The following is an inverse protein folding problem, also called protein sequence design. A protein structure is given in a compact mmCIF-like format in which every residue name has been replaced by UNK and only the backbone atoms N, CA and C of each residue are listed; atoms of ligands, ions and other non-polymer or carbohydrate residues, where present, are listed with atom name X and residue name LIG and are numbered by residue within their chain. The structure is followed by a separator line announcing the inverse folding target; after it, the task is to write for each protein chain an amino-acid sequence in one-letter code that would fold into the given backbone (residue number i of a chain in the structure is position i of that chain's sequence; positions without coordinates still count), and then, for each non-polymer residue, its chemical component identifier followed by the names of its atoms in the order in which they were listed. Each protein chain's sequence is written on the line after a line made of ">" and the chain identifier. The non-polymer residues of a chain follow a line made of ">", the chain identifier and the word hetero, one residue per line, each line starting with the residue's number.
data_IF_552105621946
#
_entry.id   IF_552105621946
#
_cell.length_a   1.000
_cell.length_b   1.000
_cell.length_c   1.000
_cell.angle_alpha   90.00
_cell.angle_beta   90.00
_cell.angle_gamma   90.00
#
_symmetry.space_group_name_H-M   'P 1'
#
loop_
_entity.id
_entity.type
_entity.pdbx_description
1 polymer ?
#
# COMPACT_ATOMS: atom_id res chain seq x y z
N UNK A 1 1.09 19.12 15.96
CA UNK A 1 2.65 18.91 16.32
C UNK A 1 3.05 18.65 14.66
N UNK A 2 4.26 18.89 14.03
CA UNK A 2 4.58 19.15 13.00
C UNK A 2 4.76 17.17 12.37
N UNK A 3 4.32 17.17 11.38
CA UNK A 3 4.38 15.99 10.93
C UNK A 3 6.18 15.75 10.52
N UNK A 4 5.95 14.21 11.50
CA UNK A 4 7.51 13.61 11.43
C UNK A 4 7.77 12.63 9.80
N UNK A 5 8.18 13.19 8.94
CA UNK A 5 8.66 12.24 7.83
C UNK A 5 9.90 11.36 7.88
N UNK A 6 10.92 11.40 9.05
CA UNK A 6 11.45 10.33 9.25
C UNK A 6 10.66 8.88 10.23
N UNK A 7 9.27 9.12 10.54
CA UNK A 7 8.40 7.79 10.79
C UNK A 7 7.97 7.57 9.96
N UNK A 8 7.31 6.32 9.76
CA UNK A 8 6.73 5.32 9.28
C UNK A 8 5.33 6.18 9.08
N UNK A 9 4.75 6.31 10.21
CA UNK A 9 3.32 7.53 9.82
C UNK A 9 3.64 8.50 9.42
N UNK A 10 4.85 9.04 9.28
CA UNK A 10 4.73 10.70 8.44
C UNK A 10 4.73 10.21 7.27
N UNK A 11 6.18 8.87 6.91
CA UNK A 11 5.71 8.99 5.57
C UNK A 11 4.27 8.16 4.62
N UNK A 12 3.65 7.21 5.64
CA UNK A 12 1.77 6.86 5.17
C UNK A 12 1.42 8.53 5.24
N UNK A 13 1.55 9.58 6.03
CA UNK A 13 0.58 10.99 5.58
C UNK A 13 0.91 11.39 4.68
N UNK A 14 2.57 11.60 4.00
CA UNK A 14 3.22 11.81 2.89
C UNK A 14 2.70 11.79 1.39
N UNK A 15 2.42 9.69 1.58
CA UNK A 15 1.50 9.17 0.74
C UNK A 15 0.25 9.26 0.40
N UNK A 16 -0.20 9.37 1.07
CA UNK A 16 -2.32 9.31 1.08
C UNK A 16 -2.15 11.31 0.67
N UNK A 17 -1.44 12.38 0.46
CA UNK A 17 -1.81 13.40 0.64
C UNK A 17 -1.83 14.31 1.76
N UNK A 18 -1.95 12.91 3.52
CA UNK A 18 -2.84 13.53 4.24
C UNK A 18 -1.47 14.65 5.19
N UNK A 19 -1.11 16.02 4.91
CA UNK A 19 -0.06 16.60 5.04
C UNK A 19 -0.77 18.11 5.79
N UNK A 20 -2.60 18.05 5.98
CA UNK A 20 -2.69 18.93 6.88
C UNK A 20 -2.67 18.62 8.04
N UNK A 21 -1.69 19.45 9.03
CA UNK A 21 -1.55 19.38 10.28
C UNK A 21 -2.85 19.89 11.08
N UNK A 22 -3.91 20.80 10.72
CA UNK A 22 -4.41 21.37 11.45
C UNK A 22 -6.00 20.32 11.28
N UNK A 23 -5.93 19.92 10.15
CA UNK A 23 -7.54 19.24 10.03
C UNK A 23 -6.98 18.17 9.19
N UNK A 24 -6.07 16.84 9.28
CA UNK A 24 -6.09 15.69 8.59
C UNK A 24 -7.62 14.88 8.78
N UNK A 25 -7.18 14.45 7.09
CA UNK A 25 -8.18 13.10 7.24
C UNK A 25 -7.99 11.95 7.60
N UNK A 26 -7.04 11.59 8.25
CA UNK A 26 -6.93 10.40 9.30
C UNK A 26 -6.18 10.93 10.73
N UNK A 27 -6.91 10.41 11.97
CA UNK A 27 -6.02 10.85 13.21
C UNK A 27 -5.36 9.43 13.11
N UNK A 28 -4.13 9.96 13.68
CA UNK A 28 -2.78 9.47 14.03
C UNK A 28 -2.93 8.22 14.19
N UNK A 29 -3.47 7.67 15.05
CA UNK A 29 -3.98 6.20 15.64
C UNK A 29 -4.38 5.47 14.31
N UNK A 30 -5.30 6.45 13.37
CA UNK A 30 -6.01 5.56 11.92
C UNK A 30 -5.11 5.15 11.78
N UNK A 31 -3.85 5.85 11.49
CA UNK A 31 -2.52 5.52 10.57
C UNK A 31 -1.91 4.60 11.27
N UNK A 32 -1.51 4.77 12.43
CA UNK A 32 -0.66 3.45 13.07
C UNK A 32 -1.51 2.25 12.85
N UNK A 33 -2.87 2.22 13.63
CA UNK A 33 -3.83 1.32 13.07
C UNK A 33 -3.73 0.68 11.83
N UNK A 34 -3.31 0.95 10.45
CA UNK A 34 -3.00 0.75 9.25
C UNK A 34 -1.88 0.11 8.96
N UNK A 35 -0.84 1.12 9.34
CA UNK A 35 0.53 0.35 9.55
C UNK A 35 0.39 -1.26 10.84
N UNK A 36 -0.21 -1.12 11.76
CA UNK A 36 -0.04 -2.42 12.45
C UNK A 36 -0.99 -3.17 11.43
N UNK A 37 -1.95 -3.02 10.34
CA UNK A 37 -2.53 -4.03 10.22
C UNK A 37 -1.65 -4.64 8.93
N UNK A 38 -1.17 -3.66 8.28
CA UNK A 38 0.04 -4.29 7.38
C UNK A 38 1.18 -4.65 7.55
N UNK A 39 1.43 -4.95 8.47
CA UNK A 39 2.60 -5.72 9.42
C UNK A 39 3.93 -4.73 9.45
N UNK A 40 3.37 -3.23 9.27
CA UNK A 40 4.59 -1.90 9.27
C UNK A 40 5.02 -1.48 7.89
N UNK A 41 4.49 -2.45 7.14
CA UNK A 41 4.60 -1.36 5.61
C UNK A 41 3.99 -0.57 5.23
N UNK A 42 5.12 0.28 4.75
CA UNK A 42 4.29 2.12 4.55
C UNK A 42 3.68 2.08 3.58
N UNK A 43 4.10 1.61 2.66
CA UNK A 43 3.44 1.44 1.24
C UNK A 43 2.31 0.67 1.04
N UNK A 44 1.81 -0.56 1.59
CA UNK A 44 0.44 -1.08 1.86
C UNK A 44 -0.37 -0.19 2.86
N UNK A 45 0.34 -0.30 4.18
CA UNK A 45 -0.64 1.19 5.12
C UNK A 45 -1.30 2.07 4.31
N UNK A 46 -0.69 3.12 3.18
CA UNK A 46 -0.90 4.17 2.33
C UNK A 46 -1.86 3.30 1.49
N UNK A 47 -1.57 2.66 1.00
CA UNK A 47 -3.10 1.64 0.01
C UNK A 47 -4.03 1.36 0.81
N UNK A 48 -4.02 1.05 1.94
CA UNK A 48 -5.41 0.64 2.96
C UNK A 48 -5.97 2.58 3.04
N UNK A 49 -5.09 2.77 3.60
CA UNK A 49 -5.45 4.30 3.73
C UNK A 49 -6.65 4.92 2.63
N UNK A 50 -5.69 4.74 1.41
CA UNK A 50 -6.41 5.42 0.23
C UNK A 50 -7.68 4.83 -0.05
N UNK A 51 -8.14 3.39 0.19
CA UNK A 51 -9.07 2.37 -0.26
C UNK A 51 -10.12 2.91 0.94
N UNK A 52 -9.85 3.20 1.96
CA UNK A 52 -10.98 3.86 3.05
C UNK A 52 -11.40 4.97 2.60
N UNK A 53 -10.71 5.86 2.49
CA UNK A 53 -10.81 7.45 1.80
C UNK A 53 -11.97 7.12 0.47
N UNK A 54 -11.02 6.60 -0.19
CA UNK A 54 -11.96 5.92 -1.17
C UNK A 54 -13.43 5.47 -1.53
N UNK A 55 -13.80 4.60 -0.43
CA UNK A 55 -15.01 4.28 0.23
C UNK A 55 -15.33 5.15 0.82
N UNK A 56 -15.42 6.41 1.57
CA UNK A 56 -15.98 7.05 1.93
C UNK A 56 -16.37 7.97 0.79
N UNK A 57 -15.95 8.64 -0.05
CA UNK A 57 -16.26 9.30 -1.12
C UNK A 57 -16.98 8.49 -1.95
N UNK A 58 -16.95 7.76 -2.11
CA UNK A 58 -18.31 6.61 -3.00
C UNK A 58 -19.36 6.32 -2.00
N UNK A 59 -19.19 6.49 -0.73
CA UNK A 59 -20.38 6.32 -0.12
C UNK A 59 -21.11 7.45 -0.47
N UNK A 60 -20.53 8.78 -0.50
CA UNK A 60 -20.96 10.31 -0.17
C UNK A 60 -21.11 10.46 -1.63
N UNK A 61 -20.66 9.65 -2.84
CA UNK A 61 -20.93 10.23 -4.13
C UNK A 61 -22.65 9.47 -4.21
N UNK A 62 -22.75 8.60 -3.93
CA UNK A 62 -23.74 7.39 -3.78
C UNK A 62 -25.09 8.05 -3.03
N UNK A 63 -24.64 8.50 -2.07
CA UNK A 63 -25.89 9.49 -1.79
C UNK A 63 -26.30 11.21 -2.33
N UNK A 64 -24.87 11.64 -2.61
CA UNK A 64 -25.47 12.74 -3.69
C UNK A 64 -25.82 12.39 -4.82
N UNK A 65 -25.90 11.12 -5.60
CA UNK A 65 -26.90 10.43 -6.50
C UNK A 65 -27.85 10.95 -6.74
N UNK A 66 -28.71 10.59 -5.01
CA UNK A 66 -29.84 10.60 -4.98
C UNK A 66 -30.59 11.62 -4.93
N UNK A 67 -29.54 12.93 -4.75
CA UNK A 67 -29.77 14.06 -4.68
C UNK A 67 -28.62 15.46 -5.82
N UNK A 68 -28.83 15.22 -6.83
CA UNK A 68 -28.37 16.04 -8.03
C UNK A 68 -27.30 16.18 -8.53
N UNK A 69 -26.64 15.60 -7.52
CA UNK A 69 -24.83 16.25 -8.20
C UNK A 69 -23.77 15.03 -8.05
N UNK A 70 -23.46 14.32 -8.89
CA UNK A 70 -22.82 12.60 -9.19
C UNK A 70 -21.44 12.79 -9.45
N UNK A 71 -20.99 14.05 -10.31
CA UNK A 71 -20.30 13.75 -11.44
C UNK A 71 -18.93 13.61 -11.56
N UNK A 72 -18.38 13.57 -10.00
CA UNK A 72 -16.66 14.04 -9.63
C UNK A 72 -16.23 12.82 -8.50
N UNK A 73 -17.04 12.29 -7.87
CA UNK A 73 -16.15 11.75 -6.62
C UNK A 73 -16.45 9.99 -6.99
N UNK A 74 -17.14 9.87 -8.02
CA UNK A 74 -16.99 8.21 -8.52
C UNK A 74 -15.92 8.28 -10.02
N UNK A 75 -15.16 9.61 -9.79
CA UNK A 75 -13.90 9.16 -10.73
C UNK A 75 -12.41 9.48 -9.71
N UNK A 76 -13.06 10.46 -8.60
CA UNK A 76 -11.84 10.44 -7.51
C UNK A 76 -11.57 8.97 -6.96
N UNK A 77 -12.89 8.78 -6.99
CA UNK A 77 -12.80 6.94 -6.21
C UNK A 77 -11.92 6.04 -6.55
N UNK A 78 -12.19 6.52 -8.25
CA UNK A 78 -11.56 5.10 -8.94
C UNK A 78 -9.85 5.70 -9.00
N UNK A 79 -9.73 6.68 -8.96
CA UNK A 79 -8.21 7.39 -9.19
C UNK A 79 -7.36 6.84 -7.59
N UNK A 80 -8.45 6.82 -6.80
CA UNK A 80 -7.27 6.74 -5.47
C UNK A 80 -7.43 5.51 -5.19
N UNK A 81 -8.56 4.39 -5.89
CA UNK A 81 -7.73 2.92 -5.80
C UNK A 81 -6.91 2.71 -6.91
N UNK A 82 -6.71 3.33 -8.23
CA UNK A 82 -5.94 3.37 -8.87
C UNK A 82 -4.10 3.59 -8.26
N UNK A 83 -4.27 4.56 -7.35
CA UNK A 83 -3.06 4.56 -6.66
C UNK A 83 -3.01 3.46 -5.76
N UNK A 84 -3.36 3.43 -4.43
CA UNK A 84 -3.88 2.09 -3.78
C UNK A 84 -3.27 0.60 -4.26
N UNK A 85 -3.72 0.62 -5.60
CA UNK A 85 -3.11 -0.47 -6.31
C UNK A 85 -1.75 -0.68 -6.83
N UNK A 86 -1.18 0.53 -7.37
CA UNK A 86 0.40 0.95 -7.16
C UNK A 86 1.37 0.74 -6.69
N UNK A 87 0.71 1.39 -5.51
CA UNK A 87 1.13 1.19 -3.97
C UNK A 87 1.73 -0.12 -3.85
N UNK A 88 0.94 -1.51 -3.53
CA UNK A 88 0.38 -2.24 -3.35
C UNK A 88 1.70 -3.35 -4.18
N UNK A 89 1.43 -3.20 -5.67
CA UNK A 89 2.67 -3.35 -6.76
C UNK A 89 3.80 -3.44 -6.56
N UNK A 90 4.21 -1.89 -5.94
CA UNK A 90 5.78 -1.27 -5.31
C UNK A 90 5.84 -2.18 -4.37
N UNK A 91 4.88 -2.30 -3.34
CA UNK A 91 5.07 -3.16 -1.59
C UNK A 91 5.67 -4.78 -2.42
N UNK A 92 4.75 -5.27 -3.20
CA UNK A 92 5.32 -6.59 -3.51
C UNK A 92 6.48 -6.86 -4.64
N UNK A 93 7.13 -5.72 -5.33
CA UNK A 93 8.45 -5.73 -6.15
C UNK A 93 9.67 -5.16 -4.93
N UNK A 94 9.21 -4.34 -3.63
CA UNK A 94 10.24 -4.42 -3.08
C UNK A 94 10.74 -5.47 -1.70
N UNK A 95 9.66 -6.50 -1.92
CA UNK A 95 9.72 -7.67 -0.81
C UNK A 95 10.21 -8.65 -2.10
N UNK A 96 9.76 -9.06 -3.10
CA UNK A 96 10.44 -10.02 -4.17
C UNK A 96 11.86 -9.50 -4.17
N UNK A 97 12.43 -8.46 -4.31
CA UNK A 97 13.70 -7.84 -4.35
C UNK A 97 14.45 -7.89 -3.58
N UNK A 98 13.92 -7.96 -2.09
CA UNK A 98 14.54 -8.17 -0.78
C UNK A 98 14.85 -9.81 -0.63
N UNK A 99 14.01 -10.62 -1.49
CA UNK A 99 13.84 -12.08 -1.13
C UNK A 99 14.72 -12.63 -1.94
N UNK A 100 15.82 -12.00 -2.29
CA UNK A 100 16.57 -12.46 -3.16
C UNK A 100 17.59 -13.57 -3.54
N UNK A 101 17.07 -14.27 -4.89
CA UNK A 101 17.97 -15.60 -5.27
C UNK A 101 17.95 -17.02 -4.84
N UNK A 102 16.80 -17.54 -4.79
CA UNK A 102 17.17 -18.76 -4.99
C UNK A 102 18.35 -19.35 -6.59
N UNK A 103 19.33 -19.77 -6.08
CA UNK A 103 20.40 -20.16 -6.69
C UNK A 103 19.98 -21.80 -7.12
N UNK A 104 19.42 -22.46 -8.00
CA UNK A 104 19.64 -23.47 -8.40
C UNK A 104 20.89 -24.11 -8.66
N UNK A 105 21.77 -25.01 -7.82
CA UNK A 105 22.37 -25.00 -7.78
C UNK A 105 22.53 -26.50 -8.57
N UNK A 106 23.48 -27.12 -9.64
CA UNK A 106 23.35 -27.98 -10.25
C UNK A 106 23.48 -29.73 -9.77
N UNK A 107 23.15 -30.66 -8.59
CA UNK A 107 23.88 -31.57 -8.04
C UNK A 107 23.88 -32.44 -8.60
N UNK A 108 25.44 -32.80 -8.96
CA UNK A 108 25.71 -33.63 -9.69
C UNK A 108 25.84 -34.86 -8.76
N UNK A 109 25.71 -35.66 -9.19
CA UNK A 109 25.42 -36.92 -8.24
C UNK A 109 27.00 -37.45 -8.33
N UNK A 110 27.14 -37.44 -7.67
CA UNK A 110 28.90 -37.96 -6.60
C UNK A 110 29.11 -39.51 -6.93
N UNK A 111 27.92 -40.53 -7.26
CA UNK A 111 28.38 -42.04 -7.60
C UNK A 111 27.98 -42.28 -8.92
N UNK A 112 28.05 -41.21 -10.20
CA UNK A 112 27.89 -41.65 -11.13
C UNK A 112 29.03 -41.78 -11.95
N UNK A 113 30.14 -41.69 -11.31
CA UNK A 113 31.43 -42.24 -12.12
C UNK A 113 32.47 -43.08 -11.93
N UNK A 114 31.82 -43.67 -11.18
CA UNK A 114 32.74 -45.23 -10.74
C UNK A 114 31.86 -46.39 -10.78
N UNK A 115 31.85 -46.74 -12.42
CA UNK A 115 32.15 -48.13 -13.37
C UNK A 115 32.56 -48.05 -14.76
N UNK A 116 33.81 -47.75 -15.29
CA UNK A 116 34.74 -48.37 -15.99
C UNK A 116 35.64 -48.91 -15.71
N UNK A 117 35.73 -50.31 -15.25
CA UNK A 117 36.80 -50.72 -15.00
C UNK A 117 36.45 -52.57 -15.22
#
# INVERSE_FOLDING_TARGET
>A
MPIDYSTAAGQVRLLIPDTNETYPLLTDEQVDAFLGIEGGTVKRAAAAALESIATNEALVSKVIKSQDLSTDGAKVSAELRARARELRRQADEDDATTAGELQIVDFVDPFTRSRCL
#
